data_IF_527449766735
#
_entry.id   IF_527449766735
#
_cell.length_a   1.000
_cell.length_b   1.000
_cell.length_c   1.000
_cell.angle_alpha   90.00
_cell.angle_beta   90.00
_cell.angle_gamma   90.00
#
_symmetry.space_group_name_H-M   'P 1'
#
loop_
_entity.id
_entity.type
_entity.pdbx_description
1 polymer ?
#
# COMPACT_ATOMS: atom_id res chain seq x y z
N UNK A 1 13.19 31.89 27.58
CA UNK A 1 13.01 30.85 26.44
C UNK A 1 11.83 30.17 26.50
N UNK A 2 11.39 29.99 25.23
CA UNK A 2 10.27 29.13 24.64
C UNK A 2 10.00 27.77 24.96
N UNK A 3 9.12 27.36 26.08
CA UNK A 3 9.03 26.12 26.63
C UNK A 3 7.60 25.91 26.14
N UNK A 4 6.66 26.14 25.16
CA UNK A 4 5.65 25.70 24.16
C UNK A 4 5.75 23.94 24.24
N UNK A 5 4.30 23.24 24.02
CA UNK A 5 4.81 22.18 23.59
C UNK A 5 4.27 22.76 22.37
N UNK A 6 4.96 21.56 21.21
CA UNK A 6 4.78 21.63 20.30
C UNK A 6 3.95 20.18 19.91
N UNK A 7 2.97 19.91 18.81
CA UNK A 7 2.02 18.68 18.37
C UNK A 7 2.51 18.41 17.04
N UNK A 8 2.99 16.90 16.99
CA UNK A 8 2.80 16.68 15.37
C UNK A 8 1.82 15.64 15.39
N UNK A 9 0.86 15.76 14.01
CA UNK A 9 0.24 15.42 13.62
C UNK A 9 0.10 14.49 12.55
N UNK A 10 -0.14 13.06 11.88
CA UNK A 10 0.19 12.40 11.08
C UNK A 10 -1.12 12.54 10.49
N UNK A 11 -1.45 12.33 9.03
CA UNK A 11 -2.71 12.18 8.46
C UNK A 11 -2.91 10.97 7.95
N UNK A 12 -2.36 9.92 7.75
CA UNK A 12 -2.24 8.59 7.70
C UNK A 12 -1.26 7.82 8.18
N UNK A 13 -1.36 6.25 8.78
CA UNK A 13 -0.58 5.96 9.74
C UNK A 13 -0.39 6.30 11.10
N UNK A 14 0.45 5.66 11.70
CA UNK A 14 0.46 5.64 13.50
C UNK A 14 2.18 6.06 13.71
N UNK A 15 2.10 6.84 14.68
CA UNK A 15 3.58 6.94 15.42
C UNK A 15 3.18 6.05 16.73
N UNK A 16 4.01 4.55 16.90
CA UNK A 16 3.91 3.83 17.82
C UNK A 16 2.41 3.40 18.11
N UNK A 17 1.09 3.97 17.00
CA UNK A 17 0.23 3.27 17.75
C UNK A 17 -0.60 4.32 17.93
N UNK A 18 -0.32 5.92 17.60
CA UNK A 18 -0.54 7.17 17.84
C UNK A 18 -0.89 8.13 17.01
N UNK A 19 -1.98 8.83 15.99
CA UNK A 19 -1.77 9.68 15.41
C UNK A 19 -0.82 11.06 15.63
N UNK A 20 -0.93 11.65 17.00
CA UNK A 20 0.00 12.15 17.87
C UNK A 20 0.59 12.18 18.89
N UNK A 21 1.77 13.05 18.57
CA UNK A 21 2.54 12.88 19.83
C UNK A 21 3.34 14.73 19.98
N UNK A 22 3.30 14.99 21.55
CA UNK A 22 3.74 16.18 21.58
C UNK A 22 4.27 16.42 22.37
N UNK A 23 5.83 16.90 22.14
CA UNK A 23 7.11 17.69 23.27
C UNK A 23 7.00 18.85 23.47
N UNK A 24 7.62 19.37 24.62
CA UNK A 24 7.80 20.18 25.22
C UNK A 24 9.20 20.85 24.22
N UNK A 25 9.15 22.28 24.17
CA UNK A 25 10.20 22.73 23.32
C UNK A 25 11.04 22.93 24.59
N UNK A 26 12.22 22.92 23.88
CA UNK A 26 13.81 23.32 25.20
C UNK A 26 14.55 24.05 24.42
N UNK A 27 14.85 25.46 24.26
CA UNK A 27 15.27 26.34 23.93
C UNK A 27 14.91 26.96 22.52
N UNK A 28 13.40 26.82 22.78
CA UNK A 28 12.23 27.17 21.16
C UNK A 28 12.53 25.59 20.27
N UNK A 29 13.45 24.90 20.36
CA UNK A 29 12.85 23.54 19.65
C UNK A 29 12.42 22.44 20.01
N UNK A 30 11.78 21.84 19.73
CA UNK A 30 10.94 20.64 20.00
C UNK A 30 11.60 19.28 18.83
N UNK A 31 12.34 18.39 19.54
CA UNK A 31 12.78 17.51 18.81
C UNK A 31 12.20 16.21 18.71
N UNK A 32 12.02 15.33 17.91
CA UNK A 32 11.17 14.11 17.92
C UNK A 32 11.87 13.02 17.27
N UNK A 33 12.78 12.47 17.82
CA UNK A 33 13.92 11.57 17.72
C UNK A 33 13.46 9.96 17.51
N UNK A 34 11.99 9.59 17.82
CA UNK A 34 11.68 8.40 18.59
C UNK A 34 10.11 8.40 16.82
N UNK A 35 10.34 9.11 15.91
CA UNK A 35 8.91 8.53 14.88
C UNK A 35 9.29 7.77 14.38
N UNK A 36 8.58 6.37 14.78
CA UNK A 36 8.62 5.03 13.99
C UNK A 36 7.27 5.51 13.05
N UNK A 37 6.93 5.03 12.11
CA UNK A 37 5.64 5.59 11.24
C UNK A 37 5.97 3.87 10.69
N UNK A 38 4.35 3.67 11.01
CA UNK A 38 3.90 2.37 10.53
C UNK A 38 2.99 2.56 9.33
N UNK A 39 3.07 2.68 8.39
CA UNK A 39 2.30 2.97 6.92
C UNK A 39 2.90 2.39 5.61
N UNK A 40 2.50 1.84 4.88
CA UNK A 40 2.67 0.93 3.63
C UNK A 40 1.82 1.89 2.07
N UNK A 41 2.35 1.93 1.40
CA UNK A 41 2.23 2.27 0.02
C UNK A 41 1.19 4.25 0.17
N UNK A 42 1.07 4.42 1.77
CA UNK A 42 0.49 6.41 1.52
C UNK A 42 1.09 7.12 1.81
N UNK A 43 0.96 8.17 0.88
CA UNK A 43 1.26 9.27 1.72
C UNK A 43 1.47 9.55 2.43
N UNK A 44 2.28 10.24 3.40
CA UNK A 44 1.57 11.21 4.70
C UNK A 44 2.43 12.36 4.77
N UNK A 45 1.51 13.34 5.55
CA UNK A 45 1.78 14.38 5.85
C UNK A 45 2.13 14.67 7.16
N UNK A 46 3.12 15.47 7.46
CA UNK A 46 3.10 15.42 9.03
C UNK A 46 3.32 17.10 9.47
N UNK A 47 2.34 17.55 10.05
CA UNK A 47 2.06 18.66 10.70
C UNK A 47 2.46 18.64 12.14
N UNK A 48 3.31 19.96 12.30
CA UNK A 48 4.07 20.49 13.57
C UNK A 48 2.43 22.06 13.76
N UNK A 49 2.44 21.96 15.30
CA UNK A 49 1.31 22.44 15.73
C UNK A 49 1.83 23.47 17.28
N UNK A 50 2.20 24.62 17.74
CA UNK A 50 2.48 24.78 18.35
C UNK A 50 1.31 24.89 19.63
N UNK A 51 1.56 25.30 20.90
CA UNK A 51 0.30 25.40 21.92
C UNK A 51 0.85 26.70 22.75
N UNK A 52 0.03 27.30 22.89
CA UNK A 52 0.75 28.71 23.36
C UNK A 52 0.68 28.43 24.50
N UNK A 53 1.56 29.02 25.57
CA UNK A 53 2.16 29.39 27.32
C UNK A 53 1.73 30.10 27.69
N UNK A 54 1.83 30.53 29.36
CA UNK A 54 1.70 31.58 29.79
C UNK A 54 3.54 32.28 29.97
N UNK A 55 4.41 31.51 29.55
CA UNK A 55 5.68 32.23 29.39
C UNK A 55 5.84 32.98 27.77
N UNK A 56 5.39 32.37 26.67
CA UNK A 56 5.34 32.44 25.49
C UNK A 56 3.72 32.54 24.76
N UNK A 57 3.11 33.71 24.19
CA UNK A 57 1.49 33.74 23.33
C UNK A 57 1.43 33.46 22.19
N UNK A 58 2.78 33.77 21.35
CA UNK A 58 3.55 34.06 19.82
C UNK A 58 3.48 32.49 19.65
N UNK A 59 2.65 32.06 18.73
CA UNK A 59 3.20 31.05 17.79
C UNK A 59 2.86 31.09 16.37
N UNK A 60 3.75 30.79 15.37
CA UNK A 60 4.06 30.62 14.38
C UNK A 60 2.85 30.02 13.71
N UNK A 61 2.55 30.26 12.22
CA UNK A 61 1.16 29.23 12.00
C UNK A 61 1.86 27.43 11.77
N UNK A 62 1.08 26.89 11.84
CA UNK A 62 1.32 25.46 11.41
C UNK A 62 2.49 24.78 10.19
N UNK A 63 3.33 24.07 10.44
CA UNK A 63 4.27 23.76 9.15
C UNK A 63 3.98 22.35 8.82
N UNK A 64 3.63 22.26 7.78
CA UNK A 64 3.77 20.72 7.27
C UNK A 64 4.80 20.13 6.22
N UNK A 65 4.92 18.95 5.95
CA UNK A 65 5.59 17.89 5.35
C UNK A 65 5.23 16.84 4.63
N UNK A 66 5.18 17.13 3.44
CA UNK A 66 4.69 15.69 2.51
C UNK A 66 5.80 14.67 2.49
N UNK A 67 5.47 13.09 3.07
CA UNK A 67 6.73 12.14 2.59
C UNK A 67 5.83 11.28 1.63
N UNK A 68 6.81 11.04 0.41
CA UNK A 68 6.25 9.99 -0.28
C UNK A 68 6.31 8.45 0.23
N UNK A 69 5.72 7.51 0.11
CA UNK A 69 5.81 5.68 1.02
C UNK A 69 5.42 5.20 -0.55
N UNK A 70 6.48 4.47 -1.29
CA UNK A 70 5.58 3.76 -2.56
C UNK A 70 5.67 2.55 -1.70
N UNK A 71 4.89 1.71 -2.34
CA UNK A 71 4.69 0.06 -2.08
C UNK A 71 4.34 -0.19 -3.68
N UNK A 72 4.67 -1.49 -3.30
CA UNK A 72 5.01 -2.02 -4.70
C UNK A 72 4.02 -3.79 -4.81
N UNK A 73 3.29 -4.08 -5.61
CA UNK A 73 3.07 -5.42 -5.92
C UNK A 73 3.63 -6.07 -6.86
N UNK A 74 3.89 -6.90 -6.26
CA UNK A 74 4.62 -7.55 -6.72
C UNK A 74 4.27 -9.44 -6.82
N UNK A 75 4.12 -10.39 -7.94
CA UNK A 75 3.56 -11.72 -8.00
C UNK A 75 5.23 -12.41 -8.04
N UNK A 76 4.56 -13.23 -6.29
CA UNK A 76 5.97 -14.13 -5.53
C UNK A 76 5.32 -15.84 -6.54
N UNK A 77 3.65 -16.02 -6.81
CA UNK A 77 3.34 -16.84 -7.80
C UNK A 77 2.50 -16.59 -8.90
N UNK A 78 3.21 -16.65 -9.83
CA UNK A 78 2.55 -16.12 -11.35
C UNK A 78 1.85 -17.46 -11.88
N UNK A 79 0.72 -16.12 -12.02
CA UNK A 79 -0.38 -17.35 -12.95
C UNK A 79 0.18 -18.20 -13.94
N UNK A 80 -0.33 -19.53 -14.03
CA UNK A 80 0.21 -20.82 -15.67
C UNK A 80 -0.98 -20.58 -16.02
N UNK A 81 -0.53 -21.54 -17.75
CA UNK A 81 -1.69 -21.79 -18.75
C UNK A 81 -2.86 -22.65 -17.82
N UNK A 82 -4.05 -21.97 -18.62
CA UNK A 82 -4.95 -22.92 -17.94
C UNK A 82 -6.49 -22.69 -19.33
N UNK A 83 -7.49 -24.12 -19.64
CA UNK A 83 -8.08 -23.89 -20.20
C UNK A 83 -9.45 -22.64 -19.63
N UNK A 84 -9.60 -22.50 -21.01
CA UNK A 84 -10.81 -22.01 -21.52
C UNK A 84 -11.99 -22.01 -19.76
N UNK A 85 -12.03 -21.28 -19.14
CA UNK A 85 -13.10 -20.94 -18.10
C UNK A 85 -12.73 -22.30 -16.94
N UNK A 86 -11.39 -22.47 -16.56
CA UNK A 86 -10.79 -23.33 -15.76
C UNK A 86 -9.87 -22.53 -14.92
N UNK A 87 -10.17 -22.80 -13.52
CA UNK A 87 -9.43 -22.44 -12.38
C UNK A 87 -7.97 -22.37 -12.71
N UNK A 88 -7.36 -21.03 -12.58
CA UNK A 88 -5.58 -21.20 -13.08
C UNK A 88 -5.05 -21.63 -11.37
N UNK A 89 -4.11 -22.68 -11.77
CA UNK A 89 -3.51 -23.49 -10.22
C UNK A 89 -1.99 -23.93 -10.96
N UNK A 90 -1.35 -23.29 -10.01
CA UNK A 90 -1.48 -23.16 -8.65
C UNK A 90 -2.41 -21.99 -8.02
N UNK A 91 -2.65 -21.56 -7.16
CA UNK A 91 -3.31 -19.81 -6.79
C UNK A 91 -1.89 -19.20 -7.20
N UNK A 92 -2.59 -18.39 -7.78
CA UNK A 92 -1.93 -16.52 -7.88
C UNK A 92 -1.29 -16.21 -6.14
N UNK A 93 -0.20 -15.38 -6.43
CA UNK A 93 -0.06 -15.08 -4.96
C UNK A 93 0.44 -13.36 -5.17
N UNK A 94 0.32 -12.30 -4.66
CA UNK A 94 0.58 -10.85 -4.77
C UNK A 94 0.90 -10.94 -3.46
N UNK A 95 2.51 -10.01 -3.47
CA UNK A 95 2.93 -9.34 -2.40
C UNK A 95 2.87 -8.12 -2.44
N UNK A 96 2.50 -7.53 -1.29
CA UNK A 96 3.17 -6.09 -1.27
C UNK A 96 4.42 -6.08 -0.57
N UNK A 97 5.48 -4.88 -1.48
CA UNK A 97 6.67 -4.79 -1.27
C UNK A 97 6.59 -2.92 -1.11
N UNK A 98 7.40 -3.09 0.94
CA UNK A 98 7.71 -2.02 0.60
C UNK A 98 8.95 -1.27 0.63
N UNK A 99 9.19 -0.17 0.31
CA UNK A 99 10.29 0.98 -0.04
C UNK A 99 12.04 0.50 0.82
N UNK A 100 11.44 -1.00 1.35
CA UNK A 100 13.01 -0.95 1.34
C UNK A 100 13.12 -2.50 0.42
N UNK A 101 12.41 -2.85 -0.05
CA UNK A 101 12.56 -4.21 -1.02
C UNK A 101 11.96 -5.40 -0.18
N UNK A 102 11.20 -5.35 0.63
CA UNK A 102 11.02 -6.37 1.29
C UNK A 102 8.79 -6.86 1.59
N UNK A 103 8.86 -7.80 2.11
CA UNK A 103 7.21 -7.78 2.36
C UNK A 103 7.09 -7.43 3.34
N UNK A 104 5.91 -6.21 2.83
CA UNK A 104 5.35 -5.84 4.05
C UNK A 104 4.41 -5.96 5.24
N UNK A 105 4.79 -6.94 6.01
CA UNK A 105 4.25 -8.13 6.84
C UNK A 105 2.81 -7.23 7.13
N UNK A 106 2.88 -5.83 7.78
CA UNK A 106 1.90 -5.45 8.58
C UNK A 106 0.46 -4.75 7.18
N UNK A 107 0.33 -4.77 5.94
CA UNK A 107 0.29 -4.25 4.97
C UNK A 107 -1.25 -5.63 4.85
N UNK A 108 -2.32 -4.87 5.22
CA UNK A 108 -3.41 -5.37 4.81
C UNK A 108 -4.62 -4.85 3.62
N UNK A 109 -3.61 -4.12 3.27
CA UNK A 109 -4.41 -3.34 1.41
C UNK A 109 -5.12 -4.37 0.93
N UNK A 110 -6.45 -3.83 0.14
CA UNK A 110 -7.13 -4.65 -0.88
C UNK A 110 -6.11 -4.92 -2.06
N UNK A 111 -6.04 -6.28 -2.84
CA UNK A 111 -4.95 -6.43 -3.82
C UNK A 111 -6.18 -6.75 -5.01
N UNK A 112 -6.31 -6.22 -6.18
CA UNK A 112 -7.35 -6.72 -7.35
C UNK A 112 -6.64 -6.53 -8.20
N UNK A 113 -7.07 -7.87 -8.73
CA UNK A 113 -6.42 -8.91 -9.99
C UNK A 113 -7.74 -8.25 -11.62
N UNK A 114 -7.15 -7.33 -12.48
CA UNK A 114 -7.54 -7.18 -13.81
C UNK A 114 -6.65 -7.40 -14.78
N UNK A 115 -7.30 -7.91 -16.46
CA UNK A 115 -6.64 -8.37 -17.39
C UNK A 115 -5.86 -6.83 -18.00
N UNK A 116 -4.95 -6.88 -17.90
CA UNK A 116 -3.89 -5.98 -18.78
C UNK A 116 -3.64 -6.47 -19.99
N UNK A 117 -3.72 -7.55 -20.74
CA UNK A 117 -3.56 -8.21 -22.00
C UNK A 117 -3.72 -9.04 -22.49
N UNK A 118 -4.81 -9.04 -23.48
CA UNK A 118 -5.46 -10.31 -23.86
C UNK A 118 -6.70 -10.07 -23.87
N UNK A 119 -7.64 -10.90 -24.84
CA UNK A 119 -9.42 -10.47 -25.09
C UNK A 119 -10.29 -11.53 -24.36
N UNK A 120 -10.32 -11.10 -22.68
CA UNK A 120 -11.60 -12.07 -22.32
C UNK A 120 -12.11 -11.45 -20.74
N UNK A 121 -12.59 -12.08 -20.23
CA UNK A 121 -12.98 -11.66 -18.40
C UNK A 121 -12.41 -12.48 -17.62
N UNK A 122 -12.20 -12.12 -16.45
CA UNK A 122 -11.50 -12.69 -15.40
C UNK A 122 -12.99 -13.25 -14.43
N UNK A 123 -12.83 -14.40 -14.08
CA UNK A 123 -13.74 -14.98 -12.96
C UNK A 123 -13.43 -15.06 -11.52
N UNK A 124 -14.07 -15.68 -10.63
CA UNK A 124 -14.00 -16.12 -9.25
C UNK A 124 -13.71 -14.43 -8.52
N UNK A 125 -12.57 -14.23 -7.21
CA UNK A 125 -13.09 -13.61 -6.36
C UNK A 125 -11.65 -12.36 -6.74
N UNK A 126 -11.96 -11.33 -7.24
CA UNK A 126 -10.88 -10.55 -7.86
C UNK A 126 -10.12 -9.63 -7.06
N UNK A 127 -10.96 -9.21 -6.06
CA UNK A 127 -10.41 -8.63 -5.20
C UNK A 127 -10.43 -9.17 -3.80
N UNK A 128 -8.69 -9.24 -2.86
CA UNK A 128 -8.94 -9.82 -1.74
C UNK A 128 -7.82 -8.75 -0.80
N UNK A 129 -8.00 -8.60 0.55
CA UNK A 129 -7.17 -7.95 1.34
C UNK A 129 -6.07 -8.80 1.51
N UNK A 130 -4.83 -8.05 1.62
CA UNK A 130 -3.72 -8.77 1.68
C UNK A 130 -3.59 -9.31 3.15
N UNK A 131 -2.90 -10.26 3.51
CA UNK A 131 -3.19 -10.95 4.89
C UNK A 131 -1.28 -10.74 5.41
N UNK A 132 -0.75 -9.99 6.58
CA UNK A 132 0.92 -10.15 6.70
C UNK A 132 1.65 -9.57 5.02
N UNK A 133 0.50 -8.76 4.07
CA UNK A 133 1.24 -8.42 2.86
C UNK A 133 1.23 -9.62 1.90
N UNK A 134 0.61 -10.33 2.19
CA UNK A 134 0.09 -11.02 0.94
C UNK A 134 -1.05 -11.20 0.89
N UNK A 135 -1.55 -11.46 -0.61
CA UNK A 135 -2.94 -11.97 -1.37
C UNK A 135 -2.59 -12.70 -2.06
N UNK A 136 -3.79 -13.93 -1.59
CA UNK A 136 -4.13 -15.17 -2.33
C UNK A 136 -4.98 -15.16 -3.09
N UNK A 137 -5.02 -15.70 -4.57
CA UNK A 137 -6.36 -15.68 -5.26
C UNK A 137 -5.97 -17.11 -5.52
N UNK A 138 -7.49 -18.12 -5.32
CA UNK A 138 -7.04 -19.01 -5.33
C UNK A 138 -8.39 -19.86 -6.67
N UNK A 139 -9.42 -19.12 -7.15
CA UNK A 139 -10.64 -19.29 -7.38
C UNK A 139 -10.38 -18.72 -8.66
N UNK A 140 -9.59 -18.11 -9.36
CA UNK A 140 -9.46 -17.04 -10.92
C UNK A 140 -9.43 -17.98 -11.63
N UNK A 141 -10.42 -17.63 -12.70
CA UNK A 141 -10.90 -18.19 -13.83
C UNK A 141 -10.32 -17.14 -14.95
N UNK A 142 -10.46 -17.18 -16.46
CA UNK A 142 -10.11 -16.23 -17.40
C UNK A 142 -11.42 -16.91 -18.94
N UNK A 143 -11.86 -16.37 -18.65
CA UNK A 143 -13.08 -16.97 -20.19
C UNK A 143 -13.11 -16.02 -21.23
N UNK A 144 -12.27 -16.90 -22.54
CA UNK A 144 -11.93 -16.13 -23.96
C UNK A 144 -13.24 -15.59 -24.52
N UNK A 145 -13.03 -14.57 -24.93
CA UNK A 145 -13.93 -13.62 -26.27
C UNK A 145 -14.03 -14.35 -27.17
N UNK A 146 -13.06 -14.66 -27.78
CA UNK A 146 -12.86 -15.33 -28.94
C UNK A 146 -11.48 -16.14 -29.14
N UNK A 147 -11.27 -17.70 -29.52
CA UNK A 147 -10.16 -18.40 -30.14
C UNK A 147 -9.27 -18.25 -28.64
N UNK A 148 -8.03 -19.27 -28.30
CA UNK A 148 -6.77 -19.18 -27.84
C UNK A 148 -6.18 -17.68 -28.01
N UNK A 149 -5.83 -16.98 -26.73
CA UNK A 149 -5.30 -15.93 -26.78
C UNK A 149 -4.17 -15.83 -25.36
N UNK A 150 -2.80 -15.17 -25.29
CA UNK A 150 -2.45 -15.08 -24.41
C UNK A 150 -2.77 -13.63 -23.62
N UNK A 151 -2.49 -13.66 -21.95
CA UNK A 151 -2.66 -13.07 -21.19
C UNK A 151 -1.64 -12.46 -20.35
N UNK A 152 -1.91 -11.61 -19.68
CA UNK A 152 -0.46 -10.74 -18.89
C UNK A 152 -2.26 -10.24 -17.48
N UNK A 153 -2.27 -10.29 -16.14
CA UNK A 153 -2.79 -9.93 -15.02
C UNK A 153 -1.90 -8.20 -14.88
N UNK A 154 -2.74 -7.82 -14.33
CA UNK A 154 -2.21 -6.24 -13.59
C UNK A 154 -3.06 -6.31 -12.17
N UNK A 155 -2.28 -6.46 -10.86
CA UNK A 155 -2.27 -6.23 -9.70
C UNK A 155 -1.94 -4.86 -9.07
N UNK A 156 -3.35 -3.91 -8.96
CA UNK A 156 -3.67 -2.93 -8.52
C UNK A 156 -4.15 -3.02 -6.79
N UNK A 157 -3.47 -1.23 -6.61
CA UNK A 157 -4.07 -1.67 -5.13
C UNK A 157 -4.11 0.29 -4.53
N UNK A 158 -4.95 0.54 -4.21
CA UNK A 158 -5.57 2.11 -3.43
C UNK A 158 -3.44 2.44 -2.77
N UNK A 159 -3.04 3.47 -3.40
CA UNK A 159 -1.88 3.99 -3.32
C UNK A 159 -0.78 3.49 -3.49
N UNK A 160 -0.63 2.16 -3.61
CA UNK A 160 -0.04 1.31 -4.26
C UNK A 160 0.93 1.34 -5.98
N UNK A 161 1.87 0.97 -5.84
CA UNK A 161 2.51 0.75 -7.42
C UNK A 161 1.62 -0.62 -8.26
N UNK A 162 1.18 -0.59 -9.31
CA UNK A 162 0.74 -1.86 -9.55
C UNK A 162 1.77 -2.80 -10.16
N UNK A 163 1.48 -3.84 -10.09
CA UNK A 163 2.17 -4.51 -10.72
C UNK A 163 1.68 -5.69 -12.15
N UNK A 164 2.70 -6.30 -12.68
CA UNK A 164 2.30 -7.10 -14.02
C UNK A 164 3.07 -8.36 -14.25
N UNK A 165 2.16 -9.25 -14.27
CA UNK A 165 2.57 -10.99 -14.16
C UNK A 165 3.31 -11.21 -15.58
N UNK A 166 3.81 -12.53 -15.30
CA UNK A 166 4.37 -12.87 -16.20
C UNK A 166 2.70 -13.18 -17.34
N UNK A 167 3.58 -13.27 -18.74
CA UNK A 167 2.45 -14.05 -19.97
C UNK A 167 1.94 -15.39 -19.43
N UNK A 168 0.63 -15.64 -19.92
CA UNK A 168 0.33 -17.52 -19.83
C UNK A 168 -0.68 -17.54 -20.26
N UNK A 169 -0.63 -18.80 -21.39
CA UNK A 169 -1.70 -19.09 -21.95
C UNK A 169 -3.10 -19.47 -21.82
N UNK A 170 -3.99 -18.97 -22.70
CA UNK A 170 -5.23 -19.40 -22.32
C UNK A 170 -5.77 -20.63 -23.75
N UNK A 171 -6.04 -21.67 -23.71
CA UNK A 171 -5.90 -22.40 -25.54
C UNK A 171 -7.70 -22.74 -25.13
N UNK A 172 -8.61 -22.39 -26.25
CA UNK A 172 -9.78 -23.36 -26.34
C UNK A 172 -9.39 -25.08 -26.03
N UNK A 173 -10.37 -25.46 -25.08
CA UNK A 173 -10.50 -27.13 -25.06
C UNK A 173 -10.42 -28.20 -26.15
#
# INVERSE_FOLDING_TARGET
TATNIVTLTISSGTFAGTSTVSKRAIAGVATFDDLGIVEVGVDYTLTATGTPDASNTAIGPATSVKFENWATLVFDVEPSDADDGVVIAPPIVVEIWDSSNEVAVTATDDVTLEIASGTGTLGGTLTQPAVAGVATFDDITVTLTAGADQFTLEATGTGLVTGTSATFDVPVP
#
